data_IF_514503471852
#
_entry.id   IF_514503471852
#
_cell.length_a   1.000
_cell.length_b   1.000
_cell.length_c   1.000
_cell.angle_alpha   90.00
_cell.angle_beta   90.00
_cell.angle_gamma   90.00
#
_symmetry.space_group_name_H-M   'P 1'
#
loop_
_entity.id
_entity.type
_entity.pdbx_description
1 polymer ?
#
# COMPACT_ATOMS: atom_id res chain seq x y z
N UNK A 1 -21.76 -11.30 2.22
CA UNK A 1 -20.21 -10.76 2.40
C UNK A 1 -19.50 -10.47 1.09
N UNK A 2 -19.49 -9.46 0.77
CA UNK A 2 -18.47 -9.65 -0.63
C UNK A 2 -17.21 -10.05 -1.00
N UNK A 3 -16.50 -9.96 -0.19
CA UNK A 3 -15.50 -10.65 0.34
C UNK A 3 -14.56 -10.46 2.18
N UNK A 4 -13.41 -10.79 2.47
CA UNK A 4 -13.12 -10.72 3.44
C UNK A 4 -11.90 -9.84 3.56
N UNK A 5 -10.72 -9.49 2.57
CA UNK A 5 -9.80 -8.98 2.42
C UNK A 5 -9.70 -8.35 0.99
N UNK A 6 -9.32 -7.12 1.00
CA UNK A 6 -8.62 -6.57 -0.11
C UNK A 6 -7.60 -5.84 -0.30
N UNK A 7 -6.66 -6.27 -1.30
CA UNK A 7 -5.56 -6.23 -2.00
C UNK A 7 -5.40 -5.02 -2.76
N UNK A 8 -4.73 -3.76 -2.14
CA UNK A 8 -4.29 -2.78 -3.18
C UNK A 8 -3.04 -2.37 -3.62
N UNK A 9 -2.74 -2.56 -4.79
CA UNK A 9 -1.49 -2.26 -5.32
C UNK A 9 -1.46 -0.61 -5.31
N UNK A 10 0.09 -0.06 -4.52
CA UNK A 10 -0.12 1.14 -4.23
C UNK A 10 1.20 1.05 -4.79
N UNK A 11 1.52 2.07 -6.01
CA UNK A 11 2.98 2.86 -6.39
C UNK A 11 2.99 4.43 -6.30
N UNK A 12 1.51 4.68 -5.93
CA UNK A 12 1.87 6.85 -5.72
C UNK A 12 0.88 7.05 -6.86
N UNK A 13 0.29 6.37 -7.90
CA UNK A 13 -0.18 7.01 -9.26
C UNK A 13 -1.64 7.57 -8.39
N UNK A 14 -2.21 8.16 -9.47
CA UNK A 14 -3.40 8.56 -9.02
C UNK A 14 -4.33 7.45 -9.51
N UNK A 15 -4.05 6.54 -10.20
CA UNK A 15 -4.69 5.69 -10.34
C UNK A 15 -4.98 4.37 -9.04
N UNK A 16 -3.53 4.02 -8.21
CA UNK A 16 -3.19 3.84 -7.40
C UNK A 16 -4.15 3.86 -6.17
N UNK A 17 -4.02 5.43 -6.35
CA UNK A 17 -5.12 6.15 -5.29
C UNK A 17 -6.11 6.00 -5.09
N UNK A 18 -7.07 6.01 -6.60
CA UNK A 18 -8.43 6.07 -6.98
C UNK A 18 -9.04 4.41 -6.45
N UNK A 19 -7.95 3.64 -6.55
CA UNK A 19 -8.02 1.88 -6.22
C UNK A 19 -8.25 2.22 -4.44
N UNK A 20 -7.27 2.50 -4.20
CA UNK A 20 -7.20 3.23 -2.59
C UNK A 20 -8.40 3.71 -1.84
N UNK A 21 -9.09 4.27 -2.77
CA UNK A 21 -10.61 5.10 -2.22
C UNK A 21 -11.23 4.22 -2.06
N UNK A 22 -11.10 3.79 -3.56
CA UNK A 22 -12.67 2.41 -3.77
C UNK A 22 -12.73 1.36 -2.70
N UNK A 23 -11.20 1.06 -2.64
CA UNK A 23 -11.18 -0.28 -1.11
C UNK A 23 -11.85 0.44 -0.10
N UNK A 24 -11.71 1.23 0.09
CA UNK A 24 -11.65 1.88 1.40
C UNK A 24 -13.81 2.43 1.59
N UNK A 25 -13.85 3.24 0.49
CA UNK A 25 -15.76 3.13 0.44
C UNK A 25 -16.55 1.78 0.23
N UNK A 26 -15.45 0.84 0.40
CA UNK A 26 -16.03 -0.70 0.18
C UNK A 26 -16.18 -1.38 1.73
N UNK A 27 -15.20 -0.86 1.91
CA UNK A 27 -14.75 -1.62 3.61
C UNK A 27 -16.07 -0.67 4.34
N UNK A 28 -16.11 0.64 4.13
CA UNK A 28 -17.24 1.39 4.84
C UNK A 28 -18.28 0.44 4.87
N UNK A 29 -18.76 -0.06 4.31
CA UNK A 29 -20.39 -0.63 3.82
C UNK A 29 -20.05 -1.89 4.63
N UNK A 30 -18.82 -2.76 4.69
CA UNK A 30 -18.69 -3.75 5.73
C UNK A 30 -17.23 -3.64 6.81
N UNK A 31 -17.19 -2.88 7.69
CA UNK A 31 -16.26 -3.22 8.94
C UNK A 31 -15.37 -4.25 8.95
N UNK A 32 -15.98 -5.50 8.65
CA UNK A 32 -15.36 -6.60 8.59
C UNK A 32 -14.42 -7.02 7.67
N UNK A 33 -13.99 -5.74 6.72
CA UNK A 33 -13.25 -5.83 5.18
C UNK A 33 -12.15 -5.26 5.81
N UNK A 34 -10.94 -6.37 5.98
CA UNK A 34 -9.38 -5.73 5.99
C UNK A 34 -9.16 -5.52 4.40
N UNK A 35 -8.29 -4.01 4.68
CA UNK A 35 -7.36 -3.66 3.33
C UNK A 35 -6.33 -3.56 3.59
N UNK A 36 -5.35 -4.45 2.60
CA UNK A 36 -3.80 -4.57 2.94
C UNK A 36 -3.39 -3.73 1.10
N UNK A 37 -2.45 -2.87 1.58
CA UNK A 37 -1.68 -2.34 0.43
C UNK A 37 -0.20 -3.03 0.50
N UNK A 38 0.55 -3.23 -0.75
CA UNK A 38 1.45 -3.98 -1.43
C UNK A 38 1.97 -2.59 -1.84
N UNK A 39 3.44 -2.45 -2.10
CA UNK A 39 4.49 -1.82 -3.08
C UNK A 39 5.01 -2.77 -3.67
N UNK A 40 4.65 -2.76 -5.08
CA UNK A 40 6.14 -4.07 -5.65
C UNK A 40 6.97 -3.07 -6.75
N UNK A 41 8.40 -3.25 -6.32
CA UNK A 41 9.52 -2.82 -6.94
C UNK A 41 10.31 -3.57 -7.87
N UNK A 42 10.51 -3.19 -8.54
CA UNK A 42 11.30 -3.80 -9.71
C UNK A 42 12.78 -3.36 -9.64
N UNK A 43 13.92 -4.70 -9.33
CA UNK A 43 14.76 -4.01 -9.07
C UNK A 43 15.84 -4.13 -10.38
N UNK A 44 16.42 -3.03 -11.01
CA UNK A 44 16.99 -2.71 -12.16
C UNK A 44 18.24 -3.77 -12.57
N UNK A 45 18.40 -4.29 -12.01
CA UNK A 45 19.64 -4.86 -11.90
C UNK A 45 19.78 -6.81 -11.82
N UNK A 46 20.91 -7.22 -12.57
CA UNK A 46 20.80 -8.83 -12.02
C UNK A 46 21.93 -9.02 -11.01
N UNK A 47 21.54 -9.63 -9.64
CA UNK A 47 22.62 -9.57 -9.06
C UNK A 47 24.11 -10.08 -9.37
N UNK A 48 24.47 -11.26 -10.30
CA UNK A 48 25.75 -11.39 -10.37
C UNK A 48 26.13 -10.22 -11.10
N UNK A 49 26.17 -9.45 -11.53
CA UNK A 49 26.85 -8.18 -12.58
C UNK A 49 27.73 -7.38 -11.26
N UNK A 50 27.24 -6.73 -10.09
CA UNK A 50 27.06 -5.49 -9.62
C UNK A 50 27.62 -5.51 -8.53
N UNK A 51 27.99 -6.74 -7.24
CA UNK A 51 28.89 -6.71 -6.46
C UNK A 51 28.00 -5.76 -5.48
N UNK A 52 28.32 -4.81 -4.30
CA UNK A 52 28.16 -4.38 -3.33
C UNK A 52 27.21 -3.05 -3.78
N UNK A 53 27.16 -2.85 -5.44
CA UNK A 53 26.22 -1.67 -5.67
C UNK A 53 25.38 -2.37 -6.07
N UNK A 54 24.60 -3.56 -6.15
CA UNK A 54 23.46 -4.50 -6.13
C UNK A 54 22.86 -4.12 -4.25
N UNK A 55 23.27 -4.32 -3.40
CA UNK A 55 22.93 -3.94 -2.07
C UNK A 55 22.60 -2.94 -1.93
N UNK A 56 23.33 -1.48 -1.91
CA UNK A 56 23.32 -0.26 -2.10
C UNK A 56 21.60 -0.10 -2.77
N UNK A 57 21.42 -0.50 -3.68
CA UNK A 57 20.54 0.40 -4.89
C UNK A 57 19.21 -0.70 -3.82
N UNK A 58 19.29 -2.20 -4.15
CA UNK A 58 18.44 -3.09 -3.11
C UNK A 58 17.87 -2.87 -1.73
N UNK A 59 18.42 -1.63 -1.03
CA UNK A 59 18.42 -1.08 0.21
C UNK A 59 17.71 0.66 -0.01
N UNK A 60 17.81 1.07 -0.77
CA UNK A 60 17.80 2.15 -1.54
C UNK A 60 16.20 1.87 -1.75
N UNK A 61 15.99 0.78 -2.48
CA UNK A 61 14.15 0.65 -3.28
C UNK A 61 13.51 0.40 -2.23
N UNK A 62 13.72 -0.49 -0.78
CA UNK A 62 13.30 -1.19 0.22
C UNK A 62 12.95 0.63 1.12
N UNK A 63 13.99 1.01 1.40
CA UNK A 63 13.55 2.52 2.15
C UNK A 63 12.64 2.91 1.25
N UNK A 64 12.84 3.31 0.16
CA UNK A 64 11.38 3.71 -0.86
C UNK A 64 10.80 3.35 -1.06
N UNK A 65 10.10 2.20 -0.68
CA UNK A 65 9.26 1.32 -1.03
C UNK A 65 7.83 1.28 0.53
N UNK A 66 9.16 1.80 1.56
CA UNK A 66 8.42 1.60 3.36
C UNK A 66 8.07 3.22 3.45
N UNK A 67 8.92 4.08 2.66
CA UNK A 67 8.20 5.28 2.20
C UNK A 67 6.61 5.34 1.69
N UNK A 68 6.41 4.71 0.49
CA UNK A 68 5.06 4.37 0.09
C UNK A 68 4.19 3.93 0.45
N UNK A 69 4.54 2.77 1.12
CA UNK A 69 3.19 1.98 2.31
C UNK A 69 2.91 3.09 3.21
N UNK A 70 4.14 3.57 3.95
CA UNK A 70 3.52 4.60 5.05
C UNK A 70 2.79 5.48 5.02
N UNK A 71 2.88 6.03 3.60
CA UNK A 71 1.62 7.15 3.07
C UNK A 71 0.46 6.63 2.74
N UNK A 72 0.24 5.63 2.15
CA UNK A 72 -0.47 4.43 2.35
C UNK A 72 -1.75 4.31 3.38
N UNK A 73 -0.76 3.58 4.69
CA UNK A 73 -0.98 3.74 5.76
C UNK A 73 -1.53 4.67 5.95
N UNK A 74 -1.02 6.15 5.88
CA UNK A 74 -1.09 7.19 6.90
C UNK A 74 -3.13 7.76 6.09
N UNK A 75 -2.88 7.57 4.93
CA UNK A 75 -4.29 7.69 4.35
C UNK A 75 -5.65 6.87 4.58
N UNK A 76 -5.21 5.34 5.26
CA UNK A 76 -6.05 4.82 5.62
C UNK A 76 -6.49 4.97 7.10
N UNK A 77 -5.43 5.94 8.05
CA UNK A 77 -5.73 6.03 9.67
C UNK A 77 -6.14 7.13 9.72
N UNK A 78 -6.28 7.95 8.31
CA UNK A 78 -7.08 9.50 8.68
C UNK A 78 -8.75 8.68 8.85
N UNK A 79 -8.94 7.32 8.28
CA UNK A 79 -10.21 7.15 8.04
C UNK A 79 -11.19 6.27 9.23
N UNK A 80 -9.40 5.75 10.09
CA UNK A 80 -9.81 4.59 11.03
C UNK A 80 -10.53 6.04 12.50
N UNK A 81 -10.09 6.96 12.43
CA UNK A 81 -10.20 7.89 13.45
C UNK A 81 -11.43 8.74 13.22
N UNK A 82 -12.03 8.67 11.69
CA UNK A 82 -13.58 8.67 11.89
C UNK A 82 -14.66 7.78 12.11
N UNK A 83 -14.79 7.11 13.98
CA UNK A 83 -16.00 6.66 14.38
C UNK A 83 -16.87 7.27 14.00
N UNK A 84 -18.01 7.23 13.31
CA UNK A 84 -19.11 7.82 13.02
C UNK A 84 -20.05 6.82 12.72
N UNK A 85 -21.00 7.21 14.04
CA UNK A 85 -21.79 5.77 14.41
C UNK A 85 -21.55 4.63 15.48
N UNK A 86 -21.88 4.79 16.73
CA UNK A 86 -22.31 4.31 17.16
C UNK A 86 -23.69 5.35 17.39
N UNK A 87 -24.98 4.66 17.18
CA UNK A 87 -26.55 4.63 17.29
C UNK A 87 -26.50 3.28 17.28
#
# INVERSE_FOLDING_TARGET
>A
MLCSKILVAYDESELALKSLEKAIELAKLDPAIEIQVLHAVTLPIKPNIYGNAFQEIEESMLKHGKEVIKKAEALLSEIRMHPKHLS
#
